data_IF_821355396857
#
_entry.id   IF_821355396857
#
_cell.length_a   1.000
_cell.length_b   1.000
_cell.length_c   1.000
_cell.angle_alpha   90.00
_cell.angle_beta   90.00
_cell.angle_gamma   90.00
#
_symmetry.space_group_name_H-M   'P 1'
#
loop_
_entity.id
_entity.type
_entity.pdbx_description
1 polymer ?
#
# COMPACT_ATOMS: atom_id res chain seq x y z
N UNK A 1 -7.66 -1.64 -7.28
CA UNK A 1 -7.16 0.00 -6.79
C UNK A 1 -8.12 0.03 -4.96
N UNK A 2 -7.50 0.27 -4.06
CA UNK A 2 -8.19 0.53 -2.80
C UNK A 2 -7.82 1.75 -2.31
N UNK A 3 -8.70 2.78 -1.96
CA UNK A 3 -8.96 3.68 -1.42
C UNK A 3 -9.14 3.92 -0.14
N UNK A 4 -8.18 4.61 0.71
CA UNK A 4 -8.73 4.84 2.51
C UNK A 4 -8.63 6.80 2.09
N UNK A 5 -9.71 7.18 3.09
CA UNK A 5 -10.33 8.32 3.28
C UNK A 5 -9.65 8.90 4.57
N UNK A 6 -8.81 10.01 4.89
CA UNK A 6 -8.41 10.39 6.26
C UNK A 6 -9.13 11.97 6.65
N UNK A 7 -8.80 12.34 7.45
CA UNK A 7 -9.71 13.79 7.49
C UNK A 7 -9.11 14.41 6.74
N UNK A 8 -7.95 14.80 6.89
CA UNK A 8 -7.46 15.87 5.15
C UNK A 8 -6.90 15.40 4.26
N UNK A 9 -6.76 13.98 3.56
CA UNK A 9 -5.62 13.40 2.81
C UNK A 9 -6.67 12.18 2.48
N UNK A 10 -6.45 11.17 1.20
CA UNK A 10 -6.91 9.95 0.88
C UNK A 10 -5.93 9.41 0.33
N UNK A 11 -5.50 8.11 0.49
CA UNK A 11 -4.39 7.34 0.10
C UNK A 11 -5.25 6.30 -0.69
N UNK A 12 -4.41 5.97 -1.95
CA UNK A 12 -5.09 5.36 -2.75
C UNK A 12 -3.82 4.01 -3.34
N UNK A 13 -4.16 2.96 -3.04
CA UNK A 13 -3.20 1.77 -3.02
C UNK A 13 -3.52 0.76 -4.86
N UNK A 14 -2.29 1.00 -5.44
CA UNK A 14 -2.75 0.41 -6.59
C UNK A 14 -1.69 -1.15 -6.34
N UNK A 15 -1.64 -1.96 -7.53
CA UNK A 15 -0.76 -3.75 -7.53
C UNK A 15 0.87 -2.44 -7.32
N UNK A 16 1.54 -1.65 -7.33
CA UNK A 16 2.50 -1.30 -7.30
C UNK A 16 3.04 -0.30 -6.28
N UNK A 17 1.80 -0.23 -5.10
CA UNK A 17 2.19 0.65 -4.66
C UNK A 17 1.29 1.68 -4.12
N UNK A 18 1.44 3.03 -3.55
CA UNK A 18 0.69 3.51 -2.79
C UNK A 18 0.75 5.41 -3.42
N UNK A 19 -0.61 6.07 -3.30
CA UNK A 19 -0.31 7.47 -3.77
C UNK A 19 -1.15 8.01 -2.81
N UNK A 20 -0.78 8.98 -1.71
CA UNK A 20 -1.63 9.50 -0.91
C UNK A 20 -1.81 11.30 -1.55
N UNK A 21 -2.75 11.83 -1.54
CA UNK A 21 -3.42 12.93 -1.93
C UNK A 21 -3.88 13.87 -0.31
N UNK A 22 -3.44 15.21 -0.41
CA UNK A 22 -3.98 16.58 0.46
C UNK A 22 -5.56 16.55 -0.01
N UNK A 23 -6.43 16.51 0.81
CA UNK A 23 -7.88 16.98 0.34
C UNK A 23 -8.18 18.71 0.45
N UNK A 24 -6.78 19.17 0.85
CA UNK A 24 -6.80 20.51 1.46
C UNK A 24 -6.72 21.32 -0.22
N UNK A 25 -5.42 21.09 -0.56
CA UNK A 25 -4.55 21.53 -1.45
C UNK A 25 -4.69 20.77 -2.72
N UNK A 26 -5.33 19.22 -2.89
CA UNK A 26 -5.00 18.14 -3.34
C UNK A 26 -3.24 17.67 -4.21
N UNK A 27 -2.67 18.56 -3.57
CA UNK A 27 -1.19 18.21 -3.91
C UNK A 27 -1.05 16.32 -3.66
N UNK A 28 0.15 15.63 -4.49
CA UNK A 28 0.12 14.81 -3.84
C UNK A 28 0.85 14.52 -3.22
N UNK A 29 0.91 14.13 -1.30
CA UNK A 29 1.41 14.04 -0.26
C UNK A 29 2.84 13.01 0.03
N UNK A 30 2.14 11.81 -0.71
CA UNK A 30 2.81 10.57 -0.69
C UNK A 30 3.20 9.73 -2.33
N UNK A 31 3.30 9.35 -2.70
CA UNK A 31 4.14 8.51 -3.89
C UNK A 31 4.96 7.60 -3.50
N UNK A 32 4.40 6.07 -3.43
CA UNK A 32 5.32 5.11 -3.41
C UNK A 32 5.11 4.13 -4.72
N UNK A 33 5.92 3.67 -5.48
CA UNK A 33 6.15 3.01 -6.44
C UNK A 33 7.34 1.87 -6.26
N UNK A 34 6.54 0.72 -6.65
CA UNK A 34 7.74 -0.39 -6.56
C UNK A 34 7.20 -1.52 -7.14
N UNK A 35 8.12 -1.68 -8.76
CA UNK A 35 7.47 -3.04 -9.32
C UNK A 35 8.18 -3.95 -9.08
N UNK A 36 9.08 -4.09 -8.32
CA UNK A 36 9.42 -5.55 -8.10
C UNK A 36 8.58 -5.92 -7.13
N UNK A 37 7.81 -5.43 -7.19
CA UNK A 37 6.94 -6.01 -5.69
C UNK A 37 4.99 -6.10 -6.15
N UNK A 38 4.21 -6.70 -5.93
CA UNK A 38 2.62 -6.46 -6.42
C UNK A 38 2.39 -6.82 -5.23
N UNK A 39 1.53 -5.87 -4.78
CA UNK A 39 0.56 -5.85 -3.17
C UNK A 39 -1.09 -5.92 -3.51
N UNK A 40 -1.56 -6.86 -2.40
CA UNK A 40 -2.72 -7.22 -2.40
C UNK A 40 -3.30 -7.13 -1.47
N UNK A 41 -4.50 -6.35 -1.44
CA UNK A 41 -5.73 -6.00 -0.18
C UNK A 41 -5.88 -7.71 0.53
N UNK A 42 -5.61 -7.37 1.73
CA UNK A 42 -6.39 -8.47 3.05
C UNK A 42 -7.58 -7.89 3.12
N UNK A 43 -7.40 -6.65 3.62
CA UNK A 43 -8.96 -6.50 4.78
C UNK A 43 -8.27 -4.68 4.90
N UNK A 44 -9.50 -4.16 5.22
CA UNK A 44 -9.72 -2.46 5.35
C UNK A 44 -10.93 -2.43 6.29
N UNK A 45 -10.98 -2.91 7.56
CA UNK A 45 -12.25 -2.79 8.43
C UNK A 45 -11.35 -1.48 9.33
N UNK A 46 -10.52 -1.74 10.34
CA UNK A 46 -9.71 -1.12 11.47
C UNK A 46 -8.87 -0.40 10.54
N UNK A 47 -7.82 -0.72 9.81
CA UNK A 47 -6.99 -1.06 9.39
C UNK A 47 -6.57 -1.30 8.18
N UNK A 48 -5.60 -0.73 6.77
CA UNK A 48 -5.65 -1.87 5.97
C UNK A 48 -4.13 -2.16 5.99
N UNK A 49 -4.46 -3.65 5.55
CA UNK A 49 -4.20 -4.84 5.67
C UNK A 49 -3.12 -5.00 4.14
N UNK A 50 -2.22 -5.24 3.95
CA UNK A 50 -1.85 -5.43 2.34
C UNK A 50 -0.52 -6.53 2.44
N UNK A 51 -0.90 -7.89 1.68
CA UNK A 51 0.01 -8.82 1.39
C UNK A 51 1.02 -8.13 0.37
N UNK A 52 2.18 -8.40 0.41
CA UNK A 52 3.47 -7.77 -0.84
C UNK A 52 3.93 -9.08 -1.06
N UNK A 53 3.80 -9.38 -3.02
CA UNK A 53 4.58 -10.50 -3.07
C UNK A 53 5.81 -10.21 -4.19
N UNK A 54 6.63 -10.64 -4.30
CA UNK A 54 8.01 -10.31 -4.80
C UNK A 54 7.55 -10.48 -6.32
N UNK A 55 7.74 -10.04 -7.01
CA UNK A 55 7.91 -10.28 -8.49
C UNK A 55 8.94 -10.80 -9.42
N UNK A 56 10.11 -10.97 -8.21
CA UNK A 56 11.60 -11.00 -9.01
C UNK A 56 11.46 -13.11 -9.17
N UNK A 57 10.87 -13.31 -10.21
CA UNK A 57 11.50 -15.10 -10.61
C UNK A 57 12.47 -15.06 -10.98
N UNK A 58 13.77 -15.59 -10.06
CA UNK A 58 14.07 -16.66 -10.64
C UNK A 58 15.84 -16.60 -10.95
N UNK A 59 16.41 -16.09 -9.78
CA UNK A 59 18.18 -15.83 -9.69
C UNK A 59 18.60 -17.01 -8.29
N UNK A 60 18.28 -17.84 -8.19
CA UNK A 60 19.53 -18.75 -7.17
C UNK A 60 19.50 -18.23 -5.49
N UNK A 61 18.94 -18.33 -4.79
CA UNK A 61 18.87 -18.33 -3.40
C UNK A 61 17.46 -18.92 -2.82
N UNK A 62 17.33 -19.60 -1.99
CA UNK A 62 16.03 -20.28 -1.02
C UNK A 62 16.12 -19.02 -0.42
N UNK A 63 15.29 -18.32 -0.56
CA UNK A 63 14.06 -17.34 0.69
C UNK A 63 13.26 -16.73 -0.21
N UNK A 64 12.20 -17.43 0.21
CA UNK A 64 10.91 -16.57 -0.41
C UNK A 64 10.08 -16.18 0.68
N UNK A 65 10.60 -14.95 0.91
CA UNK A 65 9.77 -14.67 2.25
C UNK A 65 9.18 -13.60 1.56
N UNK A 66 7.42 -14.31 1.90
CA UNK A 66 6.65 -12.67 1.91
C UNK A 66 6.76 -11.61 3.09
N UNK A 67 6.78 -10.46 2.35
CA UNK A 67 7.05 -9.26 3.46
C UNK A 67 5.58 -8.90 3.77
N UNK A 68 4.89 -9.19 5.13
CA UNK A 68 3.46 -8.98 5.50
C UNK A 68 3.99 -7.05 5.77
N UNK A 69 3.37 -6.15 5.05
CA UNK A 69 3.21 -4.75 5.36
C UNK A 69 1.99 -4.57 6.36
N UNK A 70 1.94 -4.17 7.88
CA UNK A 70 0.59 -3.53 8.07
C UNK A 70 0.88 -2.26 8.02
N UNK A 71 -0.09 -1.58 6.88
CA UNK A 71 -0.28 0.06 7.44
C UNK A 71 -1.16 0.55 8.30
N UNK A 72 -0.65 0.68 9.43
CA UNK A 72 -2.12 0.91 10.64
C UNK A 72 -2.32 1.78 10.31
N UNK A 73 -3.17 2.54 9.38
CA UNK A 73 -3.96 3.96 9.43
C UNK A 73 -4.41 4.18 10.76
N UNK A 74 -4.93 4.52 11.19
CA UNK A 74 -5.84 5.41 12.38
C UNK A 74 -6.49 6.12 11.60
N UNK A 75 -7.78 5.32 11.02
CA UNK A 75 -9.09 6.01 10.74
C UNK A 75 -9.56 7.38 12.37
N UNK A 76 -9.56 8.23 12.09
CA UNK A 76 -9.76 8.91 12.82
C UNK A 76 -11.59 9.44 12.55
N UNK A 77 -12.19 8.40 12.77
CA UNK A 77 -13.92 8.76 12.80
C UNK A 77 -14.22 9.74 13.74
#
# INVERSE_FOLDING_TARGET
MFVVCLADSVLAFHRHGVQGRSLRSADVTQEIVDHSRAYRLLGADKVVVLESHTLQSKTLSSDDGNDLYILAIRASY
#
